data_IF_287310069697
#
_entry.id   IF_287310069697
#
_cell.length_a   1.000
_cell.length_b   1.000
_cell.length_c   1.000
_cell.angle_alpha   90.00
_cell.angle_beta   90.00
_cell.angle_gamma   90.00
#
_symmetry.space_group_name_H-M   'P 1'
#
loop_
_entity.id
_entity.type
_entity.pdbx_description
1 polymer ?
#
# COMPACT_ATOMS: atom_id res chain seq x y z
N UNK A 1 14.54 7.59 27.25
CA UNK A 1 15.11 7.97 26.14
C UNK A 1 16.58 7.18 26.01
N UNK A 2 16.68 6.20 24.50
CA UNK A 2 17.31 5.56 24.56
C UNK A 2 18.71 6.74 24.25
N UNK A 3 19.84 6.08 25.56
CA UNK A 3 20.89 7.01 24.49
C UNK A 3 21.94 6.27 23.77
N UNK A 4 21.78 6.99 22.44
CA UNK A 4 22.60 6.68 21.84
C UNK A 4 24.53 6.79 22.30
N UNK A 5 25.03 6.03 22.15
CA UNK A 5 26.57 5.73 22.15
C UNK A 5 27.73 7.43 21.33
N UNK A 6 26.88 6.89 19.98
CA UNK A 6 27.92 7.61 18.73
C UNK A 6 27.52 9.01 18.58
N UNK A 7 28.26 9.91 18.70
CA UNK A 7 27.41 11.22 18.66
C UNK A 7 27.38 11.77 17.08
N UNK A 8 27.66 10.76 16.13
CA UNK A 8 26.94 10.83 15.11
C UNK A 8 25.29 9.86 14.73
N UNK A 9 25.13 9.06 15.38
CA UNK A 9 23.83 8.82 16.06
C UNK A 9 22.65 9.58 16.53
N UNK A 10 23.51 10.07 17.97
CA UNK A 10 22.96 11.28 18.40
C UNK A 10 22.68 12.58 17.86
N UNK A 11 23.76 12.98 16.39
CA UNK A 11 23.19 14.17 15.84
C UNK A 11 21.95 13.99 14.94
N UNK A 12 22.04 12.07 14.22
CA UNK A 12 21.00 12.21 13.41
C UNK A 12 19.32 11.82 14.17
N UNK A 13 19.23 11.03 14.93
CA UNK A 13 18.34 10.69 15.59
C UNK A 13 17.68 12.16 16.09
N UNK A 14 18.26 13.50 16.70
CA UNK A 14 18.27 15.22 17.00
C UNK A 14 17.03 15.07 14.97
N UNK A 15 17.97 15.02 13.88
CA UNK A 15 17.76 15.36 13.17
C UNK A 15 16.18 14.79 12.51
N UNK A 16 16.23 13.22 13.05
CA UNK A 16 14.95 12.53 12.40
C UNK A 16 13.81 12.85 13.35
N UNK A 17 13.91 13.64 14.97
CA UNK A 17 13.36 14.33 15.46
C UNK A 17 12.20 15.12 15.58
N UNK A 18 13.07 16.52 14.72
CA UNK A 18 12.42 17.53 13.96
C UNK A 18 11.56 16.91 12.55
N UNK A 19 11.59 16.55 12.36
CA UNK A 19 10.85 15.58 11.73
C UNK A 19 9.78 14.26 11.24
N UNK A 20 9.77 13.51 12.41
CA UNK A 20 9.37 12.46 13.18
C UNK A 20 9.47 12.60 14.47
N UNK A 21 8.55 13.26 15.08
CA UNK A 21 8.75 13.00 16.57
C UNK A 21 8.52 11.65 17.06
N UNK A 22 9.07 11.37 18.22
CA UNK A 22 8.52 9.98 18.37
C UNK A 22 7.35 10.09 19.58
N UNK A 23 7.23 11.74 19.85
CA UNK A 23 6.01 11.81 20.55
C UNK A 23 4.64 11.96 19.64
N UNK A 24 3.34 11.53 19.94
CA UNK A 24 2.47 11.85 18.74
C UNK A 24 1.89 13.35 19.03
N UNK A 25 1.68 13.63 20.24
CA UNK A 25 1.82 14.89 20.44
C UNK A 25 2.04 16.37 19.75
N UNK A 26 3.35 16.11 19.91
CA UNK A 26 4.40 16.71 19.01
C UNK A 26 4.42 17.20 17.90
N UNK A 27 3.40 15.81 17.21
CA UNK A 27 2.96 16.07 15.29
C UNK A 27 2.75 17.04 14.97
N UNK A 28 1.66 17.94 15.07
CA UNK A 28 1.28 19.30 14.41
C UNK A 28 2.51 20.36 14.52
N UNK A 29 3.73 20.53 14.71
CA UNK A 29 4.46 21.54 14.78
C UNK A 29 5.98 20.85 13.72
N UNK A 30 5.87 19.32 13.68
CA UNK A 30 7.07 18.40 12.59
C UNK A 30 7.25 19.22 11.62
N UNK A 31 8.69 19.40 11.10
CA UNK A 31 9.26 19.97 10.11
C UNK A 31 8.64 19.08 8.62
N UNK A 32 8.85 19.73 7.69
CA UNK A 32 8.10 18.96 6.36
C UNK A 32 9.43 18.54 5.52
N UNK A 33 10.03 17.48 5.04
CA UNK A 33 11.07 16.95 4.49
C UNK A 33 11.01 17.48 2.82
N UNK A 34 11.78 17.35 2.34
CA UNK A 34 11.58 17.13 0.77
C UNK A 34 11.23 15.76 0.10
N UNK A 35 10.04 15.80 -0.56
CA UNK A 35 9.26 15.09 -1.27
C UNK A 35 9.39 14.58 -2.71
N UNK A 36 8.76 13.75 -2.97
CA UNK A 36 8.96 13.49 -4.34
C UNK A 36 8.63 14.72 -5.32
N UNK A 37 9.60 15.26 -6.19
CA UNK A 37 9.26 16.25 -7.14
C UNK A 37 9.70 17.14 -6.58
N UNK A 38 10.52 17.72 -5.45
CA UNK A 38 10.59 19.02 -4.43
C UNK A 38 9.69 19.74 -3.31
N UNK A 39 8.48 18.65 -3.41
CA UNK A 39 7.45 19.45 -2.54
C UNK A 39 7.74 19.46 -1.45
N UNK A 40 7.53 20.18 -0.55
CA UNK A 40 7.70 20.02 1.00
C UNK A 40 6.54 19.05 1.29
N UNK A 41 6.60 18.01 1.80
CA UNK A 41 5.64 17.13 2.75
C UNK A 41 6.01 16.32 4.21
N UNK A 42 5.11 16.24 4.70
CA UNK A 42 4.96 16.39 6.68
C UNK A 42 5.16 14.55 6.40
N UNK A 43 6.16 13.87 7.22
CA UNK A 43 6.51 12.70 7.12
C UNK A 43 4.95 11.54 7.86
N UNK A 44 4.28 10.84 7.18
CA UNK A 44 3.15 10.16 7.88
C UNK A 44 3.95 9.01 9.04
N UNK A 45 2.94 8.77 9.65
CA UNK A 45 3.44 7.72 10.92
C UNK A 45 4.19 6.17 10.86
N UNK A 46 3.73 5.63 9.09
CA UNK A 46 4.45 4.66 9.54
C UNK A 46 6.02 5.22 8.55
N UNK A 47 6.02 6.50 7.86
CA UNK A 47 7.11 6.61 7.93
C UNK A 47 8.23 7.24 9.05
N UNK A 48 7.35 7.60 10.09
CA UNK A 48 8.54 7.83 10.62
C UNK A 48 8.98 6.75 11.97
N UNK A 49 8.05 5.61 11.74
CA UNK A 49 8.50 4.53 12.46
C UNK A 49 9.88 3.95 10.89
N UNK A 50 9.74 4.46 10.21
CA UNK A 50 10.87 3.49 9.66
C UNK A 50 11.86 4.15 9.56
N UNK A 51 12.07 5.71 9.77
CA UNK A 51 13.07 6.58 9.90
C UNK A 51 13.85 6.30 11.64
N UNK A 52 12.57 5.80 12.09
CA UNK A 52 13.50 5.51 13.60
C UNK A 52 14.04 3.74 13.46
N UNK A 53 13.27 3.18 12.92
CA UNK A 53 14.26 1.91 12.12
C UNK A 53 15.58 1.83 12.04
N UNK A 54 15.67 2.85 11.00
CA UNK A 54 16.80 2.93 10.54
C UNK A 54 18.00 3.41 11.14
N UNK A 55 17.33 5.03 12.13
CA UNK A 55 18.22 5.58 13.23
C UNK A 55 18.72 4.09 13.76
N UNK A 56 18.04 3.44 14.25
CA UNK A 56 18.68 2.41 14.96
C UNK A 56 19.18 1.25 14.16
N UNK A 57 19.45 1.28 13.04
CA UNK A 57 20.38 0.36 12.19
C UNK A 57 21.42 1.20 12.33
N UNK A 58 21.64 2.25 12.59
CA UNK A 58 22.70 3.02 12.56
C UNK A 58 23.93 2.60 13.91
N UNK A 59 22.80 2.76 14.98
CA UNK A 59 23.34 2.76 16.35
C UNK A 59 23.90 1.24 16.44
N UNK A 60 23.18 0.18 15.45
CA UNK A 60 24.22 -0.90 16.10
C UNK A 60 25.45 -1.32 14.83
N UNK A 61 25.04 -0.50 13.52
CA UNK A 61 26.45 -0.43 12.52
C UNK A 61 27.48 0.32 13.49
N UNK A 62 27.02 1.66 13.68
CA UNK A 62 28.45 2.65 14.28
C UNK A 62 29.15 2.09 15.44
N UNK A 63 30.16 1.50 15.48
CA UNK A 63 30.53 0.68 16.20
C UNK A 63 31.35 -0.29 16.03
N UNK A 64 31.05 -0.94 14.67
CA UNK A 64 31.51 -2.24 14.47
C UNK A 64 32.86 -2.03 13.54
N UNK A 65 33.80 -3.25 13.68
CA UNK A 65 35.29 -3.11 13.26
C UNK A 65 34.90 -3.08 11.54
N UNK A 66 33.66 -3.13 10.82
CA UNK A 66 34.09 -3.22 9.26
C UNK A 66 33.34 -1.08 9.36
N UNK A 67 33.11 -0.78 10.20
CA UNK A 67 32.34 0.57 10.06
C UNK A 67 34.21 1.01 9.81
N UNK A 68 33.98 2.92 8.91
CA UNK A 68 35.42 3.27 9.06
C UNK A 68 34.83 4.04 10.68
N UNK A 69 36.03 4.50 10.92
CA UNK A 69 35.99 5.06 12.17
C UNK A 69 35.74 6.71 12.06
N UNK A 70 35.45 7.22 11.17
CA UNK A 70 34.74 8.70 10.37
C UNK A 70 33.31 8.62 10.98
N UNK A 71 33.08 7.38 10.50
CA UNK A 71 31.71 7.57 10.59
C UNK A 71 30.87 7.77 12.30
N UNK A 72 31.69 7.70 13.28
CA UNK A 72 31.04 7.81 14.74
C UNK A 72 31.44 9.77 14.79
N UNK A 73 31.99 10.31 13.92
CA UNK A 73 32.19 12.08 14.07
C UNK A 73 31.21 12.87 14.33
N UNK A 74 30.13 12.80 12.93
CA UNK A 74 29.11 13.04 12.65
C UNK A 74 28.33 13.08 11.71
N UNK A 75 27.12 13.10 11.96
CA UNK A 75 25.82 12.63 11.41
C UNK A 75 26.22 12.68 9.91
N UNK A 76 26.84 13.62 9.32
CA UNK A 76 27.42 13.56 7.86
C UNK A 76 27.89 12.89 7.06
N UNK A 77 28.89 12.30 8.18
CA UNK A 77 29.66 11.57 7.56
C UNK A 77 29.31 10.05 7.54
N UNK A 78 27.98 9.34 8.60
CA UNK A 78 27.06 8.42 8.16
C UNK A 78 26.71 8.53 6.61
N UNK A 79 26.70 9.30 6.13
CA UNK A 79 26.27 9.85 4.24
C UNK A 79 27.73 9.59 3.11
N UNK A 80 28.50 9.39 3.44
CA UNK A 80 29.87 9.62 3.11
C UNK A 80 29.36 8.11 2.03
N UNK A 81 30.01 8.04 0.66
CA UNK A 81 29.87 6.72 0.14
C UNK A 81 30.34 5.52 0.20
N UNK A 82 32.15 5.62 1.24
CA UNK A 82 32.26 4.35 1.83
C UNK A 82 31.94 3.88 3.39
N UNK A 83 31.32 4.47 4.05
CA UNK A 83 31.14 4.36 5.04
C UNK A 83 28.98 4.07 5.09
N UNK A 84 28.01 4.76 3.70
CA UNK A 84 26.79 4.07 3.07
C UNK A 84 27.11 2.60 2.49
N UNK A 85 28.48 2.19 1.67
CA UNK A 85 28.65 1.04 1.50
C UNK A 85 28.40 0.20 2.89
N UNK A 86 29.36 0.05 3.48
CA UNK A 86 29.27 -1.05 4.58
C UNK A 86 28.18 -1.14 5.35
N UNK A 87 27.47 0.22 5.55
CA UNK A 87 25.95 -0.07 6.22
C UNK A 87 24.97 -0.63 4.97
N UNK A 88 25.41 -0.49 4.26
CA UNK A 88 24.09 -0.97 2.95
C UNK A 88 24.37 -2.93 3.28
N UNK A 89 25.46 -2.89 3.07
CA UNK A 89 26.26 -4.94 3.43
C UNK A 89 25.56 -5.61 4.54
N UNK A 90 25.71 -4.46 5.66
CA UNK A 90 25.15 -4.71 6.57
C UNK A 90 23.69 -4.93 6.67
N UNK A 91 23.21 -3.93 6.43
CA UNK A 91 21.43 -3.94 6.41
C UNK A 91 21.66 -5.45 5.27
N UNK A 92 21.73 -5.65 3.89
CA UNK A 92 21.45 -6.59 3.09
C UNK A 92 21.34 -7.97 3.70
N UNK A 93 22.77 -8.37 4.71
CA UNK A 93 22.81 -9.73 5.18
C UNK A 93 21.78 -9.38 6.52
N UNK A 94 21.45 -8.46 7.35
CA UNK A 94 20.11 -8.14 8.08
C UNK A 94 20.51 -8.32 9.34
N UNK A 95 22.34 -8.07 8.94
CA UNK A 95 22.72 -8.10 10.72
C UNK A 95 22.17 -7.08 11.83
N UNK A 96 21.85 -5.96 10.76
CA UNK A 96 21.37 -4.98 11.57
C UNK A 96 19.91 -4.63 11.76
N UNK A 97 19.59 -6.08 12.16
CA UNK A 97 18.06 -6.29 12.42
C UNK A 97 17.97 -5.96 14.29
N UNK A 98 16.77 -5.84 14.17
CA UNK A 98 16.49 -5.31 15.70
C UNK A 98 16.02 -6.29 16.61
N UNK A 99 15.22 -7.34 15.26
CA UNK A 99 14.42 -8.61 15.77
C UNK A 99 15.01 -9.72 14.70
N UNK A 100 15.29 -10.29 15.25
CA UNK A 100 15.80 -12.42 14.73
C UNK A 100 14.43 -12.43 13.62
N UNK A 101 14.84 -13.20 12.84
CA UNK A 101 13.94 -13.62 11.98
C UNK A 101 13.21 -14.51 12.13
N UNK A 102 11.75 -14.73 11.96
CA UNK A 102 11.36 -16.26 12.65
C UNK A 102 11.82 -17.48 12.05
N UNK A 103 11.50 -18.38 12.46
CA UNK A 103 11.93 -19.95 12.14
C UNK A 103 11.93 -20.25 10.70
N UNK A 104 12.53 -20.22 9.79
CA UNK A 104 12.20 -20.56 8.43
C UNK A 104 12.53 -19.36 7.41
N UNK A 105 12.26 -18.40 8.05
CA UNK A 105 12.84 -16.85 7.00
C UNK A 105 14.16 -16.75 7.23
N UNK A 106 14.93 -16.50 5.57
CA UNK A 106 16.15 -15.76 5.29
C UNK A 106 16.85 -14.63 6.20
N UNK A 107 17.91 -14.74 7.03
CA UNK A 107 18.36 -14.01 7.32
C UNK A 107 18.37 -12.42 7.02
N UNK A 108 19.00 -12.18 5.62
CA UNK A 108 19.00 -11.26 4.50
C UNK A 108 17.62 -10.69 4.70
N UNK A 109 17.65 -9.02 4.67
CA UNK A 109 16.67 -8.10 4.05
C UNK A 109 15.61 -8.54 3.32
N UNK A 110 14.47 -8.83 3.21
CA UNK A 110 13.71 -8.71 1.94
C UNK A 110 13.85 -7.22 0.89
N UNK A 111 13.52 -7.53 -0.22
CA UNK A 111 14.25 -6.37 -1.12
C UNK A 111 12.66 -5.00 -0.86
N UNK A 112 11.79 -5.45 -0.42
CA UNK A 112 10.48 -4.54 0.44
C UNK A 112 11.55 -3.79 1.35
N UNK A 113 11.94 -4.26 2.33
CA UNK A 113 12.49 -3.81 3.37
C UNK A 113 13.23 -2.81 2.72
N UNK A 114 14.62 -3.45 1.69
CA UNK A 114 15.92 -2.63 1.46
C UNK A 114 15.57 -0.99 1.13
N UNK A 115 14.33 -0.90 0.20
CA UNK A 115 13.75 -0.20 -0.55
C UNK A 115 13.39 0.78 0.53
N UNK A 116 12.88 0.17 1.29
CA UNK A 116 12.46 1.34 2.76
C UNK A 116 13.56 2.35 3.40
N UNK A 117 14.58 1.03 3.59
CA UNK A 117 15.80 1.39 4.30
C UNK A 117 16.45 2.45 3.10
N UNK A 118 16.78 2.45 2.05
CA UNK A 118 17.17 2.93 0.50
C UNK A 118 16.31 4.69 0.65
N UNK A 119 15.19 4.73 0.41
CA UNK A 119 14.30 6.01 0.99
C UNK A 119 14.79 6.38 2.35
N UNK A 120 14.50 5.90 3.16
CA UNK A 120 14.96 6.80 4.35
C UNK A 120 16.15 7.14 4.69
N UNK A 121 16.90 6.68 3.74
CA UNK A 121 18.80 6.96 3.93
C UNK A 121 18.62 7.96 2.98
N UNK A 122 17.88 9.00 2.04
CA UNK A 122 17.46 10.27 1.40
C UNK A 122 17.03 10.86 1.95
N UNK A 123 16.62 10.66 2.68
CA UNK A 123 15.64 11.33 3.74
C UNK A 123 16.38 11.85 4.74
N UNK A 124 16.67 10.82 5.80
CA UNK A 124 18.15 11.34 6.54
C UNK A 124 18.75 11.89 6.33
N UNK A 125 19.94 11.21 4.93
CA UNK A 125 21.05 12.27 4.48
C UNK A 125 20.93 13.53 3.90
N UNK A 126 19.57 13.74 3.43
CA UNK A 126 19.53 15.37 3.52
C UNK A 126 19.21 16.40 4.70
N UNK A 127 19.05 16.24 5.45
CA UNK A 127 18.55 16.29 6.50
C UNK A 127 19.97 16.86 7.43
N UNK A 128 20.82 15.83 7.06
CA UNK A 128 22.29 15.80 7.99
C UNK A 128 23.62 16.94 7.41
N UNK A 129 23.11 16.42 5.96
CA UNK A 129 23.88 16.53 4.58
C UNK A 129 24.00 18.15 4.73
N UNK A 130 25.13 18.60 3.74
CA UNK A 130 25.45 20.42 3.35
C UNK A 130 24.82 20.27 2.49
N UNK A 131 23.52 21.54 2.26
CA UNK A 131 22.60 21.78 1.50
C UNK A 131 23.64 21.85 -0.36
N UNK A 132 22.76 21.05 -1.11
CA UNK A 132 23.21 21.05 -2.70
C UNK A 132 24.28 19.63 -2.56
N UNK A 133 24.65 19.33 -2.13
CA UNK A 133 25.65 17.73 -1.91
C UNK A 133 24.56 16.87 -2.29
N UNK A 134 24.92 15.94 -3.88
CA UNK A 134 24.31 15.11 -3.79
C UNK A 134 24.75 13.60 -3.39
N UNK A 135 23.70 12.92 -3.01
CA UNK A 135 23.85 11.56 -1.76
C UNK A 135 23.77 10.43 -3.12
N UNK A 136 24.88 10.21 -3.18
CA UNK A 136 25.32 8.60 -4.16
C UNK A 136 24.43 7.43 -2.84
N UNK A 137 23.11 7.36 -2.84
CA UNK A 137 22.37 6.12 -2.10
C UNK A 137 22.75 4.62 -3.38
N UNK A 138 22.81 3.79 -2.45
CA UNK A 138 22.54 2.09 -3.03
C UNK A 138 21.58 2.22 -4.12
N UNK A 139 22.00 1.08 -5.02
CA UNK A 139 20.97 1.04 -5.97
C UNK A 139 20.15 -0.44 -5.24
N UNK A 140 19.19 0.11 -6.13
CA UNK A 140 17.86 -1.57 -5.51
C UNK A 140 17.34 -1.99 -6.55
N UNK A 141 17.34 -2.80 -6.68
CA UNK A 141 17.06 -3.65 -7.86
C UNK A 141 15.25 -3.12 -7.76
N UNK A 142 14.72 -2.75 -9.26
CA UNK A 142 13.08 -2.48 -9.31
C UNK A 142 12.13 -3.68 -9.58
N UNK A 143 11.37 -3.69 -8.90
CA UNK A 143 10.60 -5.31 -9.01
C UNK A 143 10.16 -5.11 -10.72
N UNK A 144 10.66 -6.51 -10.89
CA UNK A 144 9.77 -7.07 -12.25
C UNK A 144 8.01 -7.09 -11.90
N UNK A 145 7.56 -6.54 -12.04
CA UNK A 145 6.41 -6.27 -12.63
C UNK A 145 5.67 -8.04 -12.89
N UNK A 146 5.37 -8.77 -11.59
CA UNK A 146 4.45 -9.98 -11.77
C UNK A 146 3.64 -9.61 -12.89
N UNK A 147 3.14 -10.82 -13.90
CA UNK A 147 2.45 -10.77 -15.09
C UNK A 147 0.87 -10.57 -14.35
N UNK A 148 0.13 -10.12 -15.23
CA UNK A 148 -1.31 -10.16 -14.71
C UNK A 148 -1.94 -11.14 -15.24
N UNK A 149 -3.56 -11.38 -14.61
CA UNK A 149 -4.04 -12.67 -14.88
C UNK A 149 -4.72 -12.48 -16.37
N UNK A 150 -4.60 -13.31 -17.09
CA UNK A 150 -5.45 -13.14 -18.26
C UNK A 150 -7.07 -12.95 -18.15
N UNK A 151 -7.29 -12.11 -18.80
CA UNK A 151 -9.49 -11.82 -19.35
C UNK A 151 -10.02 -13.01 -18.83
N UNK A 152 -9.69 -14.09 -19.77
CA UNK A 152 -10.58 -15.75 -19.82
C UNK A 152 -10.48 -16.08 -18.50
N UNK A 153 -9.35 -15.94 -17.57
CA UNK A 153 -9.36 -16.57 -16.30
C UNK A 153 -10.08 -15.62 -15.32
N UNK A 154 -10.43 -14.38 -15.50
CA UNK A 154 -11.34 -13.57 -14.84
C UNK A 154 -12.75 -14.10 -15.18
N UNK A 155 -13.15 -13.70 -16.33
CA UNK A 155 -14.57 -14.04 -16.65
C UNK A 155 -15.27 -15.99 -16.10
N UNK A 156 -13.81 -16.76 -15.94
CA UNK A 156 -13.88 -17.80 -15.47
C UNK A 156 -14.35 -17.95 -13.73
N UNK A 157 -13.74 -16.67 -13.30
CA UNK A 157 -13.40 -16.92 -11.61
C UNK A 157 -14.75 -16.07 -11.74
N UNK A 158 -15.34 -15.62 -12.20
CA UNK A 158 -16.75 -14.36 -12.04
C UNK A 158 -17.94 -15.73 -11.95
N UNK A 159 -17.88 -16.48 -13.10
CA UNK A 159 -19.01 -17.61 -13.46
C UNK A 159 -18.50 -18.57 -12.31
N UNK A 160 -17.68 -19.12 -11.71
CA UNK A 160 -17.57 -20.03 -10.50
C UNK A 160 -17.71 -19.13 -9.25
N UNK A 161 -17.54 -17.48 -8.90
CA UNK A 161 -18.00 -17.60 -8.10
C UNK A 161 -19.36 -17.36 -7.78
N UNK A 162 -20.19 -17.74 -8.78
CA UNK A 162 -21.96 -17.94 -8.56
C UNK A 162 -22.32 -18.74 -8.43
N UNK A 163 -21.09 -19.81 -8.99
CA UNK A 163 -21.58 -21.27 -8.32
C UNK A 163 -21.29 -21.88 -6.87
N UNK A 164 -19.90 -21.16 -6.60
CA UNK A 164 -19.18 -20.96 -4.94
C UNK A 164 -20.36 -20.38 -4.13
N UNK A 165 -21.06 -19.30 -4.62
CA UNK A 165 -22.00 -18.46 -3.65
C UNK A 165 -23.23 -19.66 -3.59
N UNK A 166 -23.29 -20.82 -3.88
CA UNK A 166 -24.92 -21.49 -4.48
C UNK A 166 -24.79 -22.49 -3.16
N UNK A 167 -23.05 -23.43 -3.47
CA UNK A 167 -22.83 -24.85 -2.87
C UNK A 167 -22.73 -24.80 -1.68
N UNK A 168 -23.34 -26.26 -0.90
CA UNK A 168 -22.85 -26.33 0.46
C UNK A 168 -21.53 -26.19 0.51
N UNK A 169 -20.58 -26.68 2.31
CA UNK A 169 -19.38 -26.54 2.02
C UNK A 169 -18.42 -26.77 1.30
N UNK A 170 -17.23 -25.88 0.58
CA UNK A 170 -16.65 -26.44 0.07
C UNK A 170 -15.31 -26.77 0.94
N UNK A 171 -15.10 -28.77 0.94
CA UNK A 171 -14.47 -29.28 1.66
C UNK A 171 -13.65 -29.99 0.57
N UNK A 172 -12.21 -29.82 1.20
CA UNK A 172 -11.26 -30.98 0.45
C UNK A 172 -9.94 -31.37 1.22
N UNK A 173 -9.66 -32.50 1.91
CA UNK A 173 -8.60 -33.09 2.71
C UNK A 173 -8.87 -32.18 3.71
N UNK A 174 -10.05 -31.79 4.54
CA UNK A 174 -10.39 -31.13 5.38
C UNK A 174 -9.72 -30.01 5.72
N UNK A 175 -9.57 -29.34 4.50
CA UNK A 175 -9.70 -27.73 4.30
C UNK A 175 -10.88 -27.44 3.64
N UNK A 176 -11.76 -26.34 4.85
CA UNK A 176 -12.77 -26.19 4.41
C UNK A 176 -13.44 -24.45 4.64
N UNK A 177 -13.54 -24.08 3.36
CA UNK A 177 -13.89 -22.61 3.73
C UNK A 177 -15.80 -22.28 4.20
N UNK A 178 -15.76 -21.48 5.84
CA UNK A 178 -17.04 -21.77 5.99
C UNK A 178 -17.86 -20.46 5.30
N UNK A 179 -19.04 -20.79 5.26
CA UNK A 179 -20.12 -20.02 4.85
C UNK A 179 -19.56 -18.58 5.21
N UNK A 180 -19.54 -18.58 6.15
CA UNK A 180 -18.16 -16.97 6.05
C UNK A 180 -17.59 -16.73 5.46
N UNK A 181 -16.66 -17.41 5.21
CA UNK A 181 -15.22 -16.82 5.08
C UNK A 181 -15.79 -16.56 3.58
N UNK A 182 -16.13 -17.91 2.84
CA UNK A 182 -16.88 -17.54 1.58
C UNK A 182 -17.71 -16.75 1.18
N UNK A 183 -18.48 -15.88 1.62
CA UNK A 183 -19.30 -15.01 1.54
C UNK A 183 -18.58 -14.39 1.62
N UNK A 184 -17.70 -13.47 2.47
CA UNK A 184 -16.79 -12.56 2.53
C UNK A 184 -16.00 -12.54 1.15
N UNK A 185 -15.08 -13.59 0.98
CA UNK A 185 -14.50 -13.08 -0.18
C UNK A 185 -14.71 -13.40 -1.28
N UNK A 186 -15.78 -13.84 -1.51
CA UNK A 186 -16.52 -13.65 -2.93
C UNK A 186 -17.15 -11.94 -2.94
N UNK A 187 -17.43 -11.81 -1.98
CA UNK A 187 -17.60 -10.02 -1.79
C UNK A 187 -16.47 -9.47 -2.51
N UNK A 188 -15.17 -9.68 -2.14
CA UNK A 188 -13.97 -8.96 -1.57
C UNK A 188 -13.30 -9.03 -3.21
N UNK A 189 -13.66 -10.47 -3.73
CA UNK A 189 -13.09 -10.34 -4.98
C UNK A 189 -13.89 -9.75 -5.95
N UNK A 190 -15.42 -9.70 -6.21
CA UNK A 190 -16.29 -9.27 -6.89
C UNK A 190 -16.09 -7.49 -6.89
N UNK A 191 -16.23 -7.12 -5.59
CA UNK A 191 -15.93 -5.93 -5.56
C UNK A 191 -14.33 -5.60 -6.18
N UNK A 192 -13.01 -6.12 -6.38
CA UNK A 192 -12.17 -5.90 -6.66
C UNK A 192 -11.95 -5.67 -7.82
N UNK A 193 -13.18 -6.80 -8.81
CA UNK A 193 -13.02 -6.87 -9.78
C UNK A 193 -13.77 -5.75 -10.43
N UNK A 194 -14.45 -5.21 -9.87
CA UNK A 194 -15.63 -3.70 -10.18
C UNK A 194 -15.23 -2.74 -10.64
N UNK A 195 -14.28 -2.75 -9.51
CA UNK A 195 -13.70 -1.07 -8.67
C UNK A 195 -12.19 -1.14 -8.72
N UNK A 196 -11.32 -2.00 -9.21
CA UNK A 196 -9.58 -2.16 -8.93
C UNK A 196 -9.65 -1.44 -7.44
N UNK A 197 -9.51 -1.82 -6.37
CA UNK A 197 -8.91 -1.10 -5.22
C UNK A 197 -8.16 -1.20 -4.56
N UNK A 198 -7.29 -0.54 -3.99
CA UNK A 198 -6.01 -1.26 -3.60
C UNK A 198 -6.50 -1.61 -2.17
N UNK A 199 -5.60 -2.80 -1.62
CA UNK A 199 -6.15 -2.88 -0.33
C UNK A 199 -6.62 -2.13 0.83
N UNK A 200 -5.71 -0.97 1.13
CA UNK A 200 -6.07 -0.10 2.15
C UNK A 200 -7.26 0.85 1.62
N UNK A 201 -7.97 0.78 0.30
CA UNK A 201 -8.92 1.90 -0.16
C UNK A 201 -10.11 1.06 0.19
N UNK A 202 -9.62 -0.64 -0.32
CA UNK A 202 -11.02 -1.36 0.18
C UNK A 202 -11.10 -1.55 1.79
N UNK A 203 -10.12 -1.81 2.52
CA UNK A 203 -10.23 -2.02 3.70
C UNK A 203 -10.81 -0.52 4.76
N UNK A 204 -10.82 0.61 3.44
CA UNK A 204 -11.47 2.25 4.24
C UNK A 204 -12.98 2.20 3.81
N UNK A 205 -13.07 1.28 2.88
CA UNK A 205 -15.36 1.15 2.34
C UNK A 205 -15.79 1.32 3.55
N UNK A 206 -16.98 1.93 4.01
CA UNK A 206 -18.22 1.86 4.66
C UNK A 206 -19.14 1.12 3.90
N UNK A 207 -20.03 1.41 4.90
CA UNK A 207 -21.61 1.70 4.89
C UNK A 207 -22.44 2.17 3.59
N UNK A 208 -22.19 3.42 4.11
CA UNK A 208 -22.54 4.78 3.57
C UNK A 208 -21.90 5.27 2.39
N UNK A 209 -20.60 4.07 1.51
CA UNK A 209 -20.19 3.83 0.10
C UNK A 209 -20.98 2.90 -0.35
N UNK A 210 -22.02 2.44 -0.22
CA UNK A 210 -23.05 1.42 -0.92
C UNK A 210 -23.93 2.43 -1.49
N UNK A 211 -24.34 2.68 -2.47
CA UNK A 211 -25.41 2.90 -3.15
C UNK A 211 -26.82 2.55 -2.81
N UNK A 212 -28.27 2.68 -2.51
CA UNK A 212 -29.44 1.83 -2.08
C UNK A 212 -29.36 0.66 -3.32
N UNK A 213 -29.56 -0.39 -2.59
CA UNK A 213 -29.54 -2.15 -3.39
C UNK A 213 -27.92 -2.49 -3.91
N UNK A 214 -27.05 -1.43 -3.48
CA UNK A 214 -25.72 -2.12 -3.79
C UNK A 214 -25.29 -2.11 -5.45
N UNK A 215 -25.83 -1.11 -5.97
CA UNK A 215 -26.02 -0.62 -7.75
C UNK A 215 -24.43 0.05 -7.88
N UNK A 216 -23.89 1.04 -6.57
CA UNK A 216 -22.54 1.56 -6.76
C UNK A 216 -21.79 1.51 -5.62
N UNK A 217 -20.62 1.23 -5.85
CA UNK A 217 -19.72 1.79 -4.86
C UNK A 217 -18.90 2.84 -4.88
N UNK A 218 -18.57 3.72 -3.98
CA UNK A 218 -17.64 5.03 -3.63
C UNK A 218 -16.46 4.26 -3.28
N UNK A 219 -14.85 4.48 -3.92
CA UNK A 219 -14.19 4.45 -3.53
C UNK A 219 -13.46 5.49 -3.77
N UNK A 220 -12.60 5.70 -2.22
CA UNK A 220 -11.56 6.88 -1.52
C UNK A 220 -10.25 6.47 -2.22
N UNK A 221 -9.92 7.38 -3.32
CA UNK A 221 -8.51 6.71 -3.88
C UNK A 221 -7.62 7.48 -3.04
N UNK A 222 -6.75 6.83 -2.32
CA UNK A 222 -5.64 6.83 -1.49
C UNK A 222 -4.45 6.57 -2.70
N UNK A 223 -4.10 8.01 -3.14
CA UNK A 223 -2.81 7.09 -4.17
C UNK A 223 -1.73 7.52 -2.91
N UNK A 224 -0.55 6.53 -3.39
CA UNK A 224 0.62 6.34 -2.08
C UNK A 224 1.41 6.51 -3.70
N UNK A 225 2.17 7.07 -3.26
CA UNK A 225 3.25 7.52 -4.46
C UNK A 225 3.49 7.05 -5.58
N UNK A 226 2.90 7.05 -6.05
CA UNK A 226 2.42 7.63 -7.72
C UNK A 226 1.32 8.59 -7.97
N UNK A 227 1.95 10.02 -8.52
CA UNK A 227 0.81 11.05 -9.45
C UNK A 227 -0.38 9.55 -10.17
N UNK A 228 -1.37 10.38 -10.41
CA UNK A 228 -2.45 10.15 -11.13
C UNK A 228 -2.15 9.05 -12.52
N UNK A 229 -1.97 7.88 -13.04
CA UNK A 229 -1.85 7.88 -14.66
C UNK A 229 -2.81 9.03 -15.50
N UNK A 230 -2.48 9.98 -15.25
CA UNK A 230 -2.91 10.95 -16.43
C UNK A 230 -1.60 11.65 -17.09
N UNK A 231 -0.33 10.25 -17.19
CA UNK A 231 0.53 10.44 -18.04
C UNK A 231 0.04 10.69 -19.42
N UNK A 232 -0.81 10.04 -20.16
CA UNK A 232 -1.39 10.68 -21.51
C UNK A 232 -1.99 11.31 -21.19
N UNK A 233 -2.78 11.93 -20.55
CA UNK A 233 -4.06 13.05 -20.49
C UNK A 233 -3.11 14.52 -20.61
N UNK A 234 -2.11 14.29 -19.63
CA UNK A 234 -1.05 15.53 -19.75
C UNK A 234 -0.14 15.60 -20.33
N UNK A 235 0.12 14.32 -20.56
CA UNK A 235 1.19 14.54 -22.50
C UNK A 235 0.56 15.27 -23.77
N UNK A 236 -0.81 14.57 -23.88
CA UNK A 236 -1.65 15.53 -24.65
C UNK A 236 -1.96 16.63 -24.54
N UNK A 237 -2.11 17.12 -23.10
CA UNK A 237 -2.27 19.09 -23.24
C UNK A 237 -1.13 19.48 -23.12
N UNK A 238 0.10 18.63 -22.49
CA UNK A 238 1.64 19.43 -23.00
C UNK A 238 2.31 19.63 -24.35
N UNK A 239 1.60 18.28 -25.26
CA UNK A 239 1.87 18.20 -26.52
C UNK A 239 2.96 17.83 -26.36
N UNK A 240 3.70 16.74 -25.21
CA UNK A 240 4.77 15.61 -25.07
C UNK A 240 4.58 14.12 -25.03
N UNK A 241 6.12 13.59 -25.35
CA UNK A 241 5.49 11.86 -25.38
C UNK A 241 5.16 11.53 -23.65
N UNK A 242 4.39 10.57 -22.55
CA UNK A 242 3.79 10.20 -21.87
C UNK A 242 5.17 9.64 -21.43
N UNK A 243 6.29 9.07 -21.79
CA UNK A 243 7.24 9.05 -21.11
C UNK A 243 8.28 9.79 -20.28
N UNK A 244 7.79 11.54 -20.83
CA UNK A 244 8.65 12.47 -20.12
C UNK A 244 7.54 13.05 -18.79
N UNK A 245 6.32 13.16 -19.08
CA UNK A 245 5.64 13.21 -18.34
C UNK A 245 5.73 12.42 -16.65
N UNK A 246 5.60 10.98 -17.34
CA UNK A 246 6.02 9.57 -16.22
C UNK A 246 7.82 10.62 -15.79
N UNK A 247 8.57 10.62 -16.36
CA UNK A 247 9.86 10.76 -15.44
C UNK A 247 9.61 12.58 -14.94
N UNK A 248 8.98 13.28 -14.98
CA UNK A 248 8.67 14.22 -14.47
C UNK A 248 7.76 13.82 -13.25
N UNK A 249 6.47 13.26 -13.03
CA UNK A 249 5.60 12.91 -12.72
C UNK A 249 6.45 11.87 -11.00
N UNK A 250 7.56 11.07 -11.59
CA UNK A 250 8.61 10.75 -10.66
C UNK A 250 9.42 11.38 -9.89
N UNK A 251 9.78 12.58 -9.92
CA UNK A 251 10.60 13.50 -9.86
C UNK A 251 11.91 13.01 -10.80
N UNK A 252 12.14 12.24 -11.96
CA UNK A 252 13.25 12.69 -12.66
C UNK A 252 13.54 13.75 -13.10
N UNK A 253 13.43 15.00 -13.15
CA UNK A 253 13.54 16.45 -13.59
C UNK A 253 14.73 16.07 -14.58
N UNK A 254 16.04 15.41 -14.46
CA UNK A 254 17.02 15.74 -14.78
C UNK A 254 17.01 14.83 -16.16
N UNK A 255 16.15 14.07 -16.47
CA UNK A 255 15.64 13.09 -18.32
C UNK A 255 14.78 14.01 -18.42
N UNK A 256 14.38 15.31 -18.37
CA UNK A 256 13.68 16.33 -19.23
C UNK A 256 14.41 18.24 -19.27
N UNK A 257 14.27 18.36 -20.37
CA UNK A 257 14.63 19.67 -20.70
C UNK A 257 13.91 20.73 -19.47
N UNK A 258 14.40 21.82 -19.43
CA UNK A 258 13.71 22.75 -18.54
C UNK A 258 12.58 23.49 -19.08
N UNK A 259 12.19 23.44 -20.31
CA UNK A 259 11.44 24.00 -21.58
C UNK A 259 10.11 22.79 -21.64
N UNK A 260 10.30 21.41 -21.52
CA UNK A 260 9.39 20.40 -21.23
C UNK A 260 9.15 20.33 -20.11
N UNK A 261 9.69 20.75 -18.65
CA UNK A 261 8.88 20.25 -17.26
C UNK A 261 8.42 21.40 -17.38
N UNK A 262 8.51 23.11 -17.76
CA UNK A 262 7.64 23.97 -17.61
C UNK A 262 6.06 23.76 -18.91
N UNK A 263 6.43 23.29 -19.46
CA UNK A 263 4.90 22.54 -20.28
C UNK A 263 4.17 21.46 -19.65
N UNK A 264 5.37 20.78 -18.55
CA UNK A 264 4.17 19.75 -18.17
C UNK A 264 3.39 20.44 -16.84
N UNK A 265 4.65 21.12 -16.18
CA UNK A 265 3.82 22.01 -15.03
C UNK A 265 2.54 22.70 -15.28
N UNK A 266 2.83 23.52 -16.74
CA UNK A 266 1.33 24.06 -17.17
C UNK A 266 0.32 23.31 -16.91
N UNK A 267 0.46 22.46 -17.85
CA UNK A 267 -0.54 20.99 -17.97
C UNK A 267 -0.86 20.51 -16.89
N UNK A 268 -0.68 20.42 -16.00
CA UNK A 268 -0.73 20.09 -14.94
C UNK A 268 -1.48 20.77 -13.69
N UNK A 269 -1.49 22.43 -14.09
CA UNK A 269 -1.91 23.34 -13.21
C UNK A 269 -3.80 23.24 -14.09
N UNK A 270 -3.34 23.21 -14.83
CA UNK A 270 -5.03 23.26 -16.16
C UNK A 270 -6.09 22.04 -15.48
N UNK A 271 -5.17 21.24 -15.52
CA UNK A 271 -6.23 19.85 -15.09
C UNK A 271 -6.56 19.79 -13.75
N UNK A 272 -8.09 19.96 -13.22
CA UNK A 272 -8.91 19.78 -12.38
C UNK A 272 -8.18 18.65 -11.24
N UNK A 273 -7.83 19.19 -9.85
CA UNK A 273 -7.12 17.62 -9.39
C UNK A 273 -8.41 16.39 -9.59
N UNK A 274 -7.92 15.01 -9.32
CA UNK A 274 -8.50 14.03 -9.47
C UNK A 274 -9.86 14.01 -8.36
N UNK A 275 -10.95 13.58 -8.55
CA UNK A 275 -11.97 13.22 -7.08
C UNK A 275 -11.28 12.67 -6.25
N UNK A 276 -11.14 12.90 -5.34
CA UNK A 276 -10.56 11.86 -3.81
C UNK A 276 -11.53 10.76 -3.93
N UNK A 277 -12.49 10.61 -4.32
CA UNK A 277 -13.27 9.40 -4.48
C UNK A 277 -14.63 9.55 -5.69
N UNK A 278 -14.68 8.06 -5.90
CA UNK A 278 -14.70 7.32 -7.73
C UNK A 278 -16.22 6.75 -7.35
N UNK A 279 -17.27 6.62 -8.01
CA UNK A 279 -17.99 6.13 -7.92
C UNK A 279 -17.90 4.66 -9.10
N UNK A 280 -18.19 3.46 -8.47
CA UNK A 280 -18.19 2.56 -9.60
C UNK A 280 -19.43 1.63 -9.56
N UNK A 281 -20.09 1.33 -11.10
CA UNK A 281 -21.41 0.72 -11.30
C UNK A 281 -20.65 -0.90 -10.83
N UNK A 282 -21.70 -1.50 -9.86
CA UNK A 282 -21.25 -2.76 -9.42
C UNK A 282 -22.64 -3.78 -10.37
N UNK A 283 -21.59 -5.04 -10.67
CA UNK A 283 -22.46 -6.03 -11.57
C UNK A 283 -23.74 -6.55 -10.86
N UNK A 284 -24.37 -7.22 -11.56
CA UNK A 284 -25.40 -7.92 -10.59
C UNK A 284 -25.01 -9.43 -9.50
N UNK A 285 -24.14 -9.88 -10.09
CA UNK A 285 -23.15 -10.55 -9.57
C UNK A 285 -22.37 -10.35 -8.22
N UNK A 286 -22.07 -9.14 -7.96
CA UNK A 286 -21.38 -8.43 -7.33
C UNK A 286 -22.38 -7.82 -6.34
N UNK A 287 -23.61 -7.56 -7.22
CA UNK A 287 -24.66 -7.30 -5.78
C UNK A 287 -24.58 -8.30 -5.01
N UNK A 288 -25.13 -9.49 -5.47
CA UNK A 288 -25.53 -10.73 -4.55
C UNK A 288 -24.53 -10.53 -3.64
N UNK A 289 -22.91 -10.75 -4.23
CA UNK A 289 -22.20 -11.47 -3.14
C UNK A 289 -21.75 -10.00 -1.62
N UNK A 290 -21.75 -8.99 -2.29
CA UNK A 290 -22.42 -8.05 -1.35
C UNK A 290 -23.30 -8.18 -0.54
N UNK A 291 -24.64 -8.13 -0.53
CA UNK A 291 -25.79 -8.78 0.02
C UNK A 291 -25.79 -9.44 0.99
N UNK A 292 -25.65 -10.73 0.07
CA UNK A 292 -24.97 -12.10 1.34
C UNK A 292 -23.97 -11.80 2.42
N UNK A 293 -23.23 -10.95 2.00
CA UNK A 293 -22.07 -10.72 2.98
C UNK A 293 -22.27 -9.58 4.22
N UNK A 294 -23.33 -8.33 3.49
CA UNK A 294 -24.02 -7.58 4.71
C UNK A 294 -24.50 -8.30 5.35
N UNK A 295 -25.55 -9.50 5.46
CA UNK A 295 -26.85 -10.46 6.11
C UNK A 295 -25.50 -10.80 7.32
N UNK A 296 -24.32 -11.58 7.04
CA UNK A 296 -23.26 -12.20 7.80
C UNK A 296 -22.61 -11.26 8.52
N UNK A 297 -22.70 -10.30 7.77
CA UNK A 297 -21.89 -9.44 8.98
C UNK A 297 -22.71 -8.61 9.78
N UNK A 298 -24.17 -7.93 9.47
CA UNK A 298 -24.85 -7.95 10.23
C UNK A 298 -25.14 -8.43 11.84
N UNK A 299 -25.28 -9.88 11.17
CA UNK A 299 -25.36 -11.07 12.28
C UNK A 299 -23.78 -10.85 13.44
N UNK A 300 -23.16 -10.36 12.82
CA UNK A 300 -21.60 -10.14 13.43
C UNK A 300 -21.05 -9.02 14.00
N UNK A 301 -22.13 -8.18 13.69
CA UNK A 301 -21.94 -6.28 14.25
C UNK A 301 -22.79 -6.41 15.34
N UNK A 302 -24.49 -6.93 15.47
CA UNK A 302 -24.97 -7.30 16.47
C UNK A 302 -24.71 -7.91 17.07
N UNK A 303 -23.81 -9.06 17.61
CA UNK A 303 -23.03 -9.65 18.44
C UNK A 303 -22.21 -8.98 19.12
N UNK A 304 -22.18 -7.69 18.70
CA UNK A 304 -21.19 -6.38 19.60
C UNK A 304 -21.53 -6.35 20.17
N UNK A 305 -20.82 -6.28 21.31
CA UNK A 305 -21.27 -4.75 22.94
C UNK A 305 -20.53 -3.77 22.58
N UNK A 306 -20.06 -2.63 21.09
CA UNK A 306 -19.28 -2.06 21.22
C UNK A 306 -19.14 -1.41 19.53
N UNK A 307 -19.49 0.10 19.07
CA UNK A 307 -19.90 0.40 17.95
C UNK A 307 -18.79 0.14 17.16
N UNK A 308 -17.49 -0.12 17.77
CA UNK A 308 -16.14 0.26 16.30
C UNK A 308 -15.88 -0.74 14.49
N UNK A 309 -17.37 -1.50 14.82
CA UNK A 309 -17.79 -2.22 13.86
C UNK A 309 -19.00 -1.74 12.87
N UNK A 310 -19.66 -0.86 13.39
CA UNK A 310 -20.84 -0.66 13.06
C UNK A 310 -21.22 -0.03 11.44
N UNK A 311 -19.92 0.89 11.20
CA UNK A 311 -19.93 1.71 9.71
C UNK A 311 -19.17 1.04 8.88
N UNK A 312 -18.07 0.04 8.88
CA UNK A 312 -17.22 -0.80 8.07
C UNK A 312 -18.14 -2.12 7.13
N UNK A 313 -17.79 -1.26 5.57
CA UNK A 313 -18.32 -2.75 5.01
C UNK A 313 -17.21 -4.32 5.82
N UNK A 314 -16.13 -4.06 6.08
CA UNK A 314 -15.20 -5.68 6.02
C UNK A 314 -15.15 -5.32 7.73
N UNK A 315 -15.25 -6.56 8.16
CA UNK A 315 -15.36 -6.93 9.38
C UNK A 315 -14.64 -8.49 9.86
N UNK A 316 -13.87 -8.68 11.01
CA UNK A 316 -13.49 -9.86 11.53
C UNK A 316 -14.22 -10.83 11.26
N UNK A 317 -13.95 -11.60 11.07
CA UNK A 317 -14.81 -13.56 11.05
C UNK A 317 -14.49 -14.11 13.06
N UNK A 318 -13.06 -14.01 13.28
CA UNK A 318 -12.76 -14.18 14.48
C UNK A 318 -12.02 -13.26 15.23
N UNK A 319 -12.23 -13.56 16.89
CA UNK A 319 -11.56 -13.26 17.45
C UNK A 319 -9.44 -12.60 16.79
N UNK A 320 -9.24 -11.43 17.57
CA UNK A 320 -8.09 -11.17 17.04
C UNK A 320 -7.35 -10.66 18.37
N UNK A 321 -6.35 -9.80 18.24
CA UNK A 321 -5.79 -9.46 19.33
C UNK A 321 -6.01 -7.62 19.46
N UNK A 322 -6.79 -7.20 18.08
CA UNK A 322 -7.62 -5.95 18.17
C UNK A 322 -9.07 -5.93 18.76
N UNK A 323 -9.35 -7.41 19.00
CA UNK A 323 -10.84 -7.67 19.63
C UNK A 323 -11.58 -8.66 18.87
N UNK A 324 -12.78 -8.51 19.73
CA UNK A 324 -13.46 -9.88 19.27
C UNK A 324 -14.10 -9.75 17.51
N UNK A 325 -14.54 -11.14 16.81
CA UNK A 325 -15.43 -11.01 15.73
C UNK A 325 -16.28 -9.70 15.90
N UNK A 326 -16.10 -9.40 14.22
CA UNK A 326 -17.22 -8.23 13.98
C UNK A 326 -16.67 -6.73 14.14
N UNK A 327 -15.59 -6.64 14.22
CA UNK A 327 -15.04 -5.54 14.39
C UNK A 327 -14.10 -5.02 13.10
N UNK A 328 -13.95 -3.53 12.67
CA UNK A 328 -13.52 -3.29 11.63
C UNK A 328 -12.45 -3.96 11.34
N UNK A 329 -12.29 -4.45 10.08
CA UNK A 329 -10.87 -5.27 8.98
C UNK A 329 -9.89 -4.06 8.97
N UNK A 330 -8.66 -4.22 9.48
CA UNK A 330 -7.52 -3.57 9.14
C UNK A 330 -6.89 -3.85 7.72
N UNK A 331 -6.34 -2.79 7.08
CA UNK A 331 -5.66 -3.07 5.18
C UNK A 331 -4.56 -4.90 5.58
N UNK A 332 -4.28 -4.45 7.04
CA UNK A 332 -3.01 -5.80 6.90
C UNK A 332 -4.36 -6.82 7.21
N UNK A 333 -5.24 -6.88 8.16
CA UNK A 333 -6.04 -8.36 8.14
C UNK A 333 -7.14 -8.45 6.82
N UNK A 334 -7.30 -7.31 6.35
CA UNK A 334 -7.79 -7.51 4.59
C UNK A 334 -7.00 -8.27 3.55
N UNK A 335 -5.50 -7.63 3.61
CA UNK A 335 -4.56 -8.19 2.62
C UNK A 335 -4.49 -9.90 3.33
N UNK A 336 -4.78 -10.45 4.73
CA UNK A 336 -4.46 -11.72 5.27
C UNK A 336 -5.56 -12.63 5.16
N UNK A 337 -6.31 -11.67 5.18
CA UNK A 337 -7.83 -12.57 4.77
C UNK A 337 -8.25 -13.09 3.50
N UNK A 338 -7.61 -12.05 2.70
CA UNK A 338 -7.51 -12.02 1.24
C UNK A 338 -6.70 -13.54 0.84
N UNK A 339 -5.66 -13.50 1.21
CA UNK A 339 -4.41 -13.88 0.64
C UNK A 339 -4.86 -15.89 1.12
N UNK A 340 -5.42 -15.51 2.74
CA UNK A 340 -5.88 -17.18 2.64
C UNK A 340 -7.00 -17.61 2.34
N UNK A 341 -8.47 -17.02 1.97
CA UNK A 341 -8.95 -17.00 1.28
C UNK A 341 -9.09 -17.72 -0.49
N UNK A 342 -8.33 -16.60 -0.78
CA UNK A 342 -7.34 -17.31 -2.12
C UNK A 342 -6.41 -18.65 -2.31
N UNK A 343 -6.31 -18.91 -1.05
CA UNK A 343 -4.74 -19.97 -1.17
C UNK A 343 -6.34 -21.45 -0.84
N UNK A 344 -7.20 -21.36 0.30
CA UNK A 344 -8.14 -22.19 -0.20
C UNK A 344 -8.67 -22.37 -0.92
N UNK A 345 -8.83 -21.69 -1.40
CA UNK A 345 -9.91 -21.57 -3.06
C UNK A 345 -9.13 -22.30 -3.84
N UNK A 346 -7.92 -21.71 -4.46
CA UNK A 346 -7.25 -22.61 -5.38
C UNK A 346 -6.93 -23.68 -4.87
N UNK A 347 -6.93 -24.17 -3.70
CA UNK A 347 -6.46 -25.75 -3.20
C UNK A 347 -8.33 -26.69 -3.59
N UNK A 348 -9.26 -25.63 -2.84
CA UNK A 348 -10.55 -26.24 -3.56
C UNK A 348 -10.52 -27.02 -4.53
N UNK A 349 -10.53 -26.04 -5.76
CA UNK A 349 -10.78 -26.17 -6.86
C UNK A 349 -9.80 -26.45 -7.55
N UNK A 350 -8.60 -27.12 -7.24
CA UNK A 350 -7.20 -27.50 -7.68
C UNK A 350 -7.83 -28.94 -9.07
N UNK A 351 -7.67 -29.03 -9.98
CA UNK A 351 -7.72 -30.22 -10.62
C UNK A 351 -9.46 -30.08 -11.49
N UNK A 352 -10.21 -29.41 -10.93
CA UNK A 352 -11.36 -28.58 -11.53
C UNK A 352 -11.43 -28.29 -13.26
N UNK A 353 -12.22 -28.75 -14.21
CA UNK A 353 -11.95 -28.36 -15.63
C UNK A 353 -12.08 -26.62 -15.71
N UNK A 354 -11.43 -26.69 -16.22
CA UNK A 354 -11.32 -24.93 -16.98
C UNK A 354 -10.42 -23.44 -15.65
N UNK A 355 -10.43 -24.69 -13.93
CA UNK A 355 -9.43 -23.78 -13.18
C UNK A 355 -7.74 -23.43 -12.74
N UNK A 356 -7.66 -22.46 -13.47
CA UNK A 356 -6.30 -22.24 -13.23
C UNK A 356 -6.38 -21.34 -11.85
N UNK A 357 -5.11 -21.72 -10.96
CA UNK A 357 -4.72 -21.10 -9.69
C UNK A 357 -4.77 -19.58 -9.90
N UNK A 358 -5.64 -18.95 -9.47
CA UNK A 358 -5.79 -17.31 -9.09
C UNK A 358 -4.73 -16.70 -7.64
N UNK A 359 -3.77 -15.47 -8.09
CA UNK A 359 -2.92 -15.29 -7.50
C UNK A 359 -3.96 -14.81 -6.31
N UNK A 360 -2.86 -14.77 -5.12
CA UNK A 360 -2.87 -14.97 -3.73
C UNK A 360 -2.98 -13.27 -3.13
N UNK A 361 -2.34 -12.80 -3.83
CA UNK A 361 -1.93 -11.32 -3.53
C UNK A 361 -3.10 -10.33 -4.44
N UNK A 362 -3.82 -9.78 -3.92
CA UNK A 362 -4.38 -8.69 -4.24
C UNK A 362 -4.52 -7.74 -5.13
N UNK A 363 -3.44 -7.47 -5.26
CA UNK A 363 -2.60 -6.34 -6.04
C UNK A 363 -2.73 -6.73 -7.80
N UNK A 364 -2.35 -8.46 -7.67
CA UNK A 364 -2.29 -9.07 -9.04
C UNK A 364 -3.72 -9.31 -9.65
N UNK A 365 -4.43 -9.59 -8.99
CA UNK A 365 -5.68 -9.08 -9.14
C UNK A 365 -6.63 -8.37 -10.08
N UNK A 366 -5.87 -6.80 -8.94
CA UNK A 366 -6.27 -5.49 -9.08
C UNK A 366 -6.30 -5.13 -10.47
N UNK A 367 -4.88 -5.26 -10.73
CA UNK A 367 -4.00 -4.85 -12.11
C UNK A 367 -4.12 -5.05 -13.10
N UNK A 368 -5.10 -6.56 -12.93
CA UNK A 368 -5.30 -7.32 -14.27
C UNK A 368 -7.16 -6.37 -15.00
N UNK A 369 -7.49 -5.66 -13.94
CA UNK A 369 -8.84 -4.93 -14.00
C UNK A 369 -8.55 -3.52 -14.53
N UNK A 370 -9.61 -3.31 -15.41
CA UNK A 370 -9.59 -2.29 -15.71
C UNK A 370 -11.04 -1.00 -15.28
N UNK A 371 -11.31 -0.53 -14.33
CA UNK A 371 -12.66 -0.06 -13.52
C UNK A 371 -12.66 1.11 -14.19
N UNK A 372 -13.74 1.70 -14.78
CA UNK A 372 -14.43 2.81 -15.20
C UNK A 372 -15.21 3.09 -14.32
N UNK A 373 -14.85 4.58 -14.09
CA UNK A 373 -15.41 5.35 -12.75
C UNK A 373 -17.05 6.08 -13.49
N UNK A 374 -17.90 5.84 -12.89
CA UNK A 374 -19.61 6.17 -13.55
C UNK A 374 -18.84 7.78 -13.80
N UNK A 375 -20.00 8.19 -14.83
CA UNK A 375 -20.07 9.78 -15.01
C UNK A 375 -20.88 10.29 -14.15
N UNK A 376 -21.14 11.83 -13.86
CA UNK A 376 -22.15 12.50 -13.41
C UNK A 376 -23.66 12.58 -13.83
N UNK A 377 -24.12 11.90 -14.43
CA UNK A 377 -25.05 11.52 -15.23
C UNK A 377 -25.59 10.09 -14.64
N UNK A 378 -24.87 9.14 -14.42
CA UNK A 378 -25.24 8.03 -14.37
C UNK A 378 -25.00 7.86 -13.10
N UNK A 379 -24.35 8.59 -12.39
CA UNK A 379 -24.47 8.59 -10.84
C UNK A 379 -26.06 9.02 -10.41
N UNK A 380 -26.53 10.04 -11.12
CA UNK A 380 -27.54 10.55 -10.78
C UNK A 380 -28.75 9.90 -10.78
N UNK A 381 -28.69 9.07 -11.71
CA UNK A 381 -30.03 7.76 -12.05
C UNK A 381 -29.94 6.76 -10.51
N UNK A 382 -28.45 6.64 -9.96
CA UNK A 382 -28.24 5.66 -9.25
C UNK A 382 -28.23 6.37 -7.66
N UNK A 383 -28.21 7.51 -7.81
CA UNK A 383 -28.53 7.87 -6.33
C UNK A 383 -29.61 9.45 -6.68
N UNK A 384 -30.64 8.99 -6.32
CA UNK A 384 -31.78 9.84 -6.29
C UNK A 384 -31.42 10.86 -5.30
N UNK A 385 -31.94 12.31 -5.99
CA UNK A 385 -31.77 13.65 -5.43
C UNK A 385 -32.55 13.02 -4.23
N UNK A 386 -32.18 13.42 -2.82
CA UNK A 386 -32.84 13.83 -1.62
C UNK A 386 -33.66 14.82 -1.55
#
# INVERSE_FOLDING_TARGET
>A
MRRYEALSVRQLAAAAERVAPRDPDSWEGREPVVGVGGIPVRVSPARARQLWMVVGMWDRAVGRTEMPDRARRSASQLFTPPVLREFWELAQSGQLRALRPERGRKAELPLATLRIVRDCLGILGSLVSPKGRLLGLPSVPQPVLKETVRAESLGMLYRRLVDLAGASPLERDGVALSYEDRTRLLAMISVVLDTAPRSGELAAVRLADLTSGERALRVRRRQQKAPPNRAEEVAALAEVDPSSVRAVLWGNRHQVSEWTYQRIVAALGELEPLPEAEWYRLQEGTRVAVRRWLEVREQLVESLPLTGGRSALWVTLVPTKAGPAGITLRPQGLTQAFARGMTALNWLMAGQYGWEPMPVRMEQLRRAVVAEPLGPSELSELVPRS
#
